data_IF_929094026623
#
_entry.id   IF_929094026623
#
_cell.length_a   1.000
_cell.length_b   1.000
_cell.length_c   1.000
_cell.angle_alpha   90.00
_cell.angle_beta   90.00
_cell.angle_gamma   90.00
#
_symmetry.space_group_name_H-M   'P 1'
#
loop_
_entity.id
_entity.type
_entity.pdbx_description
1 polymer ?
#
# COMPACT_ATOMS: atom_id res chain seq x y z
N UNK A 1 -55.61 49.81 -15.25
CA UNK A 1 -53.63 49.37 -15.98
C UNK A 1 -52.84 48.54 -14.58
N UNK A 2 -53.31 47.49 -14.80
CA UNK A 2 -52.56 46.59 -13.91
C UNK A 2 -50.93 45.78 -14.13
N UNK A 3 -49.95 46.03 -13.36
CA UNK A 3 -48.66 45.72 -13.62
C UNK A 3 -48.41 44.52 -13.25
N UNK A 4 -48.28 43.20 -13.93
CA UNK A 4 -48.52 42.22 -13.25
C UNK A 4 -46.41 41.96 -13.66
N UNK A 5 -46.43 41.82 -12.21
CA UNK A 5 -44.65 41.58 -11.76
C UNK A 5 -44.47 39.85 -11.78
N UNK A 6 -44.05 39.52 -12.71
CA UNK A 6 -43.12 38.19 -13.03
C UNK A 6 -42.16 37.88 -12.24
N UNK A 7 -42.34 37.06 -11.08
CA UNK A 7 -41.41 36.82 -10.12
C UNK A 7 -40.75 35.40 -10.60
N UNK A 8 -39.54 35.73 -11.05
CA UNK A 8 -38.21 34.63 -11.49
C UNK A 8 -37.91 33.87 -9.95
N UNK A 9 -38.31 32.57 -10.13
CA UNK A 9 -38.00 31.57 -9.07
C UNK A 9 -36.67 30.98 -9.35
N UNK A 10 -35.51 31.49 -9.02
CA UNK A 10 -34.31 30.76 -9.10
C UNK A 10 -34.43 29.63 -8.30
N UNK A 11 -34.20 28.36 -9.33
CA UNK A 11 -34.38 26.92 -8.29
C UNK A 11 -32.54 26.43 -8.59
N UNK A 12 -32.48 27.05 -7.25
CA UNK A 12 -31.16 26.88 -6.48
C UNK A 12 -30.80 24.73 -6.37
N UNK A 13 -30.45 24.75 -6.91
CA UNK A 13 -29.82 23.42 -7.40
C UNK A 13 -28.57 23.12 -6.54
N UNK A 14 -28.66 22.80 -5.18
CA UNK A 14 -27.57 22.72 -4.43
C UNK A 14 -26.76 21.19 -4.62
N UNK A 15 -25.91 20.92 -5.61
CA UNK A 15 -25.52 20.10 -5.77
C UNK A 15 -24.63 19.26 -4.27
N UNK A 16 -24.78 18.32 -3.40
CA UNK A 16 -24.51 18.18 -2.12
C UNK A 16 -23.56 17.12 -3.03
N UNK A 17 -22.20 17.53 -2.94
CA UNK A 17 -20.92 16.26 -3.28
C UNK A 17 -20.39 15.89 -2.14
N UNK A 18 -21.24 14.94 -1.56
CA UNK A 18 -20.89 13.94 -0.46
C UNK A 18 -20.10 12.83 -1.48
N UNK A 19 -18.78 13.25 -1.38
CA UNK A 19 -18.19 12.40 -2.86
C UNK A 19 -16.54 11.83 -1.37
N UNK A 20 -17.19 11.13 0.37
CA UNK A 20 -16.28 11.01 0.97
C UNK A 20 -16.15 9.46 0.57
N UNK A 21 -16.96 9.04 -0.14
CA UNK A 21 -16.95 7.49 0.04
C UNK A 21 -17.52 6.92 -1.94
N UNK A 22 -16.52 7.20 -2.79
CA UNK A 22 -17.16 6.91 -3.95
C UNK A 22 -17.46 5.16 -4.02
N UNK A 23 -19.02 4.89 -4.01
CA UNK A 23 -19.64 3.31 -4.30
C UNK A 23 -18.20 2.49 -5.14
N UNK A 24 -18.55 2.74 -6.60
CA UNK A 24 -17.51 2.32 -7.73
C UNK A 24 -16.16 2.16 -6.72
N UNK A 25 -15.71 3.14 -6.65
CA UNK A 25 -14.25 2.55 -6.14
C UNK A 25 -13.99 1.75 -5.22
N UNK A 26 -15.34 1.83 -4.48
CA UNK A 26 -15.42 0.55 -2.84
C UNK A 26 -15.41 -0.80 -3.57
N UNK A 27 -16.31 -0.98 -4.40
CA UNK A 27 -16.33 -2.31 -5.13
C UNK A 27 -15.12 -2.70 -6.09
N UNK A 28 -14.72 -1.63 -6.53
CA UNK A 28 -13.04 -2.55 -6.88
C UNK A 28 -12.22 -2.71 -5.97
N UNK A 29 -11.87 -1.61 -4.95
CA UNK A 29 -11.19 -1.96 -3.62
C UNK A 29 -11.37 -3.30 -3.24
N UNK A 30 -12.59 -3.55 -2.86
CA UNK A 30 -12.94 -4.57 -2.35
C UNK A 30 -13.03 -6.20 -3.27
N UNK A 31 -13.01 -6.12 -4.26
CA UNK A 31 -12.97 -7.16 -5.33
C UNK A 31 -11.09 -7.16 -5.56
N UNK A 32 -10.53 -6.19 -5.34
CA UNK A 32 -8.61 -6.17 -5.25
C UNK A 32 -8.44 -7.22 -3.75
N UNK A 33 -9.09 -6.58 -2.59
CA UNK A 33 -8.68 -6.98 -1.09
C UNK A 33 -8.89 -8.54 -1.36
N UNK A 34 -10.29 -8.83 -1.57
CA UNK A 34 -11.01 -10.05 -1.79
C UNK A 34 -9.86 -11.23 -2.50
N UNK A 35 -9.53 -10.78 -3.78
CA UNK A 35 -8.72 -11.61 -4.91
C UNK A 35 -7.27 -12.12 -4.08
N UNK A 36 -6.51 -10.80 -3.95
CA UNK A 36 -5.34 -10.97 -2.52
C UNK A 36 -5.97 -12.22 -1.53
N UNK A 37 -6.58 -11.30 -0.79
CA UNK A 37 -7.14 -12.64 0.58
C UNK A 37 -7.04 -14.02 0.11
N UNK A 38 -7.97 -14.29 -1.08
CA UNK A 38 -8.15 -15.75 -1.34
C UNK A 38 -6.94 -16.53 -1.84
N UNK A 39 -5.49 -15.83 -1.84
CA UNK A 39 -4.64 -16.53 -2.07
C UNK A 39 -3.77 -17.23 -0.63
N UNK A 40 -3.80 -18.66 -0.51
CA UNK A 40 -3.17 -19.10 0.40
C UNK A 40 -1.73 -18.48 1.16
N UNK A 41 -0.86 -18.46 0.04
CA UNK A 41 0.43 -17.35 -0.19
C UNK A 41 0.35 -16.77 -1.28
N UNK A 42 1.39 -15.81 -1.55
CA UNK A 42 1.94 -14.98 -3.13
C UNK A 42 3.53 -14.79 -3.12
N UNK A 43 3.88 -14.73 -4.05
CA UNK A 43 4.96 -13.54 -4.32
C UNK A 43 5.21 -12.88 -5.03
N UNK A 44 5.44 -11.79 -4.94
CA UNK A 44 5.58 -10.49 -5.92
C UNK A 44 6.79 -9.76 -5.72
N UNK A 45 7.13 -9.64 -7.19
CA UNK A 45 8.56 -8.31 -7.65
C UNK A 45 7.91 -7.21 -7.71
N UNK A 46 8.53 -6.33 -7.74
CA UNK A 46 7.98 -5.17 -7.47
C UNK A 46 9.37 -3.62 -7.92
N UNK A 47 9.12 -3.13 -8.31
CA UNK A 47 9.80 -1.53 -7.94
C UNK A 47 9.55 -0.50 -7.55
N UNK A 48 10.40 -0.06 -6.65
CA UNK A 48 9.74 1.13 -5.94
C UNK A 48 11.45 2.50 -6.68
N UNK A 49 10.15 3.37 -6.41
CA UNK A 49 10.88 4.53 -6.95
C UNK A 49 10.58 6.23 -6.17
N UNK A 50 11.96 6.20 -5.30
CA UNK A 50 11.36 7.25 -4.57
C UNK A 50 11.81 8.69 -5.49
N UNK A 51 10.48 9.62 -5.20
CA UNK A 51 11.54 11.10 -5.51
C UNK A 51 10.87 11.98 -4.91
N UNK A 52 11.95 13.03 -5.20
CA UNK A 52 11.83 14.41 -4.17
C UNK A 52 12.08 15.05 -5.15
N UNK A 53 11.44 15.61 -5.88
CA UNK A 53 11.41 17.17 -6.54
C UNK A 53 12.29 18.73 -6.28
N UNK A 54 12.21 18.76 -4.99
CA UNK A 54 13.16 19.58 -4.17
C UNK A 54 14.38 19.62 -4.14
N UNK A 55 14.18 18.29 -3.79
CA UNK A 55 16.18 17.72 -3.47
C UNK A 55 16.72 17.34 -5.29
N UNK A 56 15.80 17.10 -6.19
CA UNK A 56 15.83 16.57 -7.52
C UNK A 56 16.87 15.19 -6.88
N UNK A 57 16.21 14.28 -6.19
CA UNK A 57 16.00 12.36 -6.18
C UNK A 57 15.05 11.47 -6.87
N UNK A 58 15.49 11.03 -7.42
CA UNK A 58 15.13 10.06 -8.14
C UNK A 58 15.79 8.82 -8.69
N UNK A 59 15.27 7.51 -7.08
CA UNK A 59 16.24 6.47 -6.99
C UNK A 59 15.32 5.37 -7.04
N UNK A 60 15.93 4.69 -7.61
CA UNK A 60 14.80 2.93 -7.79
C UNK A 60 15.43 2.00 -7.26
N UNK A 61 14.85 0.96 -6.59
CA UNK A 61 14.92 0.04 -5.80
C UNK A 61 14.15 -1.20 -6.17
N UNK A 62 15.06 -2.26 -6.21
CA UNK A 62 13.99 -3.19 -6.80
C UNK A 62 14.12 -4.47 -5.30
N UNK A 63 12.49 -5.35 -5.22
CA UNK A 63 12.71 -5.78 -4.29
C UNK A 63 11.85 -7.11 -4.66
N UNK A 64 11.29 -8.29 -3.72
CA UNK A 64 10.60 -9.38 -4.04
C UNK A 64 10.01 -9.42 -2.48
N UNK A 65 8.86 -9.68 -2.11
CA UNK A 65 8.02 -9.93 -0.97
C UNK A 65 7.18 -11.21 -1.13
N UNK A 66 7.30 -11.86 -0.11
CA UNK A 66 6.78 -13.21 -0.05
C UNK A 66 5.37 -13.04 1.24
N UNK A 67 4.38 -13.33 0.92
CA UNK A 67 3.06 -13.13 1.83
C UNK A 67 2.61 -14.00 2.06
N UNK A 68 1.84 -14.75 3.54
CA UNK A 68 0.99 -15.46 3.96
C UNK A 68 -0.14 -15.62 5.38
N UNK A 69 -0.78 -14.58 4.81
CA UNK A 69 -1.80 -13.94 5.60
C UNK A 69 -1.02 -12.65 6.25
N UNK A 70 -1.00 -12.40 7.33
CA UNK A 70 -0.32 -11.29 8.25
C UNK A 70 1.38 -11.73 7.95
N UNK A 71 1.81 -12.60 7.78
CA UNK A 71 3.22 -13.32 7.63
C UNK A 71 4.03 -12.61 6.33
N UNK A 72 5.17 -12.15 6.55
CA UNK A 72 5.77 -12.12 5.23
C UNK A 72 7.19 -12.02 5.30
N UNK A 73 7.68 -12.02 4.31
CA UNK A 73 9.56 -11.66 3.69
C UNK A 73 9.86 -10.78 3.15
N UNK A 74 10.18 -9.77 3.25
CA UNK A 74 10.63 -8.50 1.98
C UNK A 74 12.30 -9.30 2.19
N UNK A 75 12.18 -9.00 0.93
CA UNK A 75 13.93 -8.75 0.05
C UNK A 75 14.37 -7.57 -0.92
N UNK A 76 14.95 -6.46 0.18
CA UNK A 76 15.19 -4.76 -0.40
C UNK A 76 16.49 -4.44 -0.32
N UNK A 77 17.21 -4.00 -1.20
CA UNK A 77 18.27 -2.88 -0.78
C UNK A 77 19.41 -3.70 -0.31
N UNK A 78 19.48 -5.37 -0.19
CA UNK A 78 20.66 -5.76 0.63
C UNK A 78 19.81 -6.11 2.27
N UNK A 79 18.65 -5.96 2.26
CA UNK A 79 18.39 -6.36 4.26
C UNK A 79 16.97 -7.48 3.26
N UNK A 80 16.87 -8.58 3.94
CA UNK A 80 16.20 -9.20 4.39
C UNK A 80 15.18 -8.86 5.77
N UNK A 81 13.65 -8.92 5.23
CA UNK A 81 13.00 -8.32 6.56
C UNK A 81 11.82 -9.71 6.91
N UNK A 82 11.70 -10.13 8.47
CA UNK A 82 10.88 -11.70 7.84
C UNK A 82 9.98 -11.04 9.17
N UNK A 83 8.79 -11.83 8.92
CA UNK A 83 7.70 -11.56 9.77
C UNK A 83 6.84 -12.63 10.09
N UNK A 84 7.25 -13.23 11.01
CA UNK A 84 6.33 -14.52 11.72
C UNK A 84 4.73 -14.36 11.81
N UNK A 85 4.54 -12.67 12.01
CA UNK A 85 3.46 -12.48 12.80
C UNK A 85 2.93 -11.87 13.95
N UNK A 86 4.71 -12.43 14.86
CA UNK A 86 4.78 -12.27 16.35
C UNK A 86 6.04 -11.01 16.54
N UNK A 87 6.63 -11.65 15.84
CA UNK A 87 8.32 -11.16 15.93
C UNK A 87 8.71 -10.83 14.51
N UNK A 88 9.28 -9.32 14.62
CA UNK A 88 9.87 -8.93 12.92
C UNK A 88 11.64 -9.08 13.50
N UNK A 89 12.07 -9.69 12.09
CA UNK A 89 13.35 -9.54 11.81
C UNK A 89 14.14 -9.02 11.27
N UNK A 90 14.83 -7.77 11.11
CA UNK A 90 15.77 -7.18 9.87
C UNK A 90 17.18 -7.62 10.01
N UNK A 91 17.21 -8.51 8.92
CA UNK A 91 18.70 -9.06 8.61
C UNK A 91 19.51 -8.14 7.46
N UNK A 92 20.68 -7.78 7.45
CA UNK A 92 21.66 -6.83 7.22
C UNK A 92 22.83 -7.84 6.35
N UNK A 93 23.25 -8.24 5.14
CA UNK A 93 23.86 -9.42 4.88
C UNK A 93 25.46 -8.63 4.86
N UNK A 94 25.04 -7.66 4.72
CA UNK A 94 26.52 -6.42 4.48
C UNK A 94 27.31 -6.50 6.11
N UNK A 95 26.27 -6.27 6.65
CA UNK A 95 27.14 -5.80 8.05
C UNK A 95 27.12 -7.54 9.50
N UNK A 96 26.72 -8.26 8.78
CA UNK A 96 26.39 -10.12 9.18
C UNK A 96 25.44 -9.71 10.66
N UNK A 97 24.58 -8.69 10.22
CA UNK A 97 23.86 -8.47 11.72
C UNK A 97 22.36 -8.66 11.57
N UNK A 98 21.53 -9.13 12.21
CA UNK A 98 20.30 -9.25 12.87
C UNK A 98 19.82 -8.73 13.99
N UNK A 99 18.36 -7.91 13.92
CA UNK A 99 17.54 -7.26 14.29
C UNK A 99 15.97 -7.83 15.12
N UNK A 100 15.95 -8.33 15.72
CA UNK A 100 14.47 -8.60 16.35
C UNK A 100 13.87 -7.31 17.26
N UNK A 101 12.83 -7.52 16.85
CA UNK A 101 11.74 -7.21 17.90
C UNK A 101 10.26 -7.58 18.16
N UNK A 102 9.50 -7.19 18.63
CA UNK A 102 7.82 -7.63 18.56
C UNK A 102 7.37 -6.82 17.62
N UNK A 103 6.38 -7.50 16.48
CA UNK A 103 6.05 -7.56 15.18
C UNK A 103 4.18 -6.33 16.36
N UNK A 104 4.29 -5.29 15.87
CA UNK A 104 3.49 -3.96 15.54
C UNK A 104 2.55 -3.67 14.96
N UNK A 105 1.04 -4.80 14.46
CA UNK A 105 0.86 -4.20 13.04
C UNK A 105 0.26 -2.65 12.94
N UNK A 106 0.03 -1.82 14.47
CA UNK A 106 -0.35 -0.98 14.13
C UNK A 106 1.00 0.19 13.44
N UNK A 107 2.48 -0.16 14.09
CA UNK A 107 3.08 0.59 13.39
C UNK A 107 3.70 0.30 12.06
N UNK A 108 3.04 -0.38 11.35
CA UNK A 108 3.40 -0.82 10.08
C UNK A 108 3.47 0.31 9.02
N UNK A 109 4.34 0.72 8.28
CA UNK A 109 4.57 1.39 7.06
C UNK A 109 3.39 0.73 5.89
N UNK A 110 2.77 1.67 5.37
CA UNK A 110 2.11 1.33 4.23
C UNK A 110 3.42 0.75 3.40
N UNK A 111 3.12 -0.54 3.13
CA UNK A 111 3.60 -1.26 1.47
C UNK A 111 3.12 -2.67 1.00
N UNK A 112 3.69 -3.40 0.25
CA UNK A 112 3.16 -4.06 -0.33
C UNK A 112 2.43 -5.88 0.49
N UNK A 113 2.67 -5.54 1.94
CA UNK A 113 2.17 -6.23 2.81
C UNK A 113 1.08 -6.07 3.14
N UNK A 114 0.46 -4.62 3.38
CA UNK A 114 -0.82 -4.59 3.67
C UNK A 114 -1.82 -3.76 2.80
N UNK A 115 -1.02 -2.88 1.65
CA UNK A 115 -2.08 -1.81 0.75
C UNK A 115 -3.28 -2.25 0.61
N UNK A 116 -3.49 -3.62 0.21
CA UNK A 116 -4.74 -3.95 -0.48
C UNK A 116 -5.68 -4.42 0.37
N UNK A 117 -5.85 -3.81 1.65
CA UNK A 117 -7.01 -3.66 2.83
C UNK A 117 -6.97 -2.24 3.73
N UNK A 118 -5.68 -1.14 3.08
CA UNK A 118 -5.70 -0.24 3.50
C UNK A 118 -7.19 0.42 3.70
N UNK A 119 -7.63 0.74 2.72
CA UNK A 119 -9.34 1.78 2.34
C UNK A 119 -9.92 1.08 3.52
N UNK A 120 -10.24 0.37 3.78
CA UNK A 120 -11.09 -0.57 4.83
C UNK A 120 -11.36 0.96 6.61
N UNK A 121 -10.26 1.24 6.86
CA UNK A 121 -10.46 2.15 7.95
C UNK A 121 -9.56 3.02 7.55
N UNK A 122 -10.01 4.33 7.83
CA UNK A 122 -9.44 5.74 8.42
C UNK A 122 -9.32 6.33 6.93
N UNK A 123 -9.75 5.95 5.90
CA UNK A 123 -9.53 6.59 4.46
C UNK A 123 -11.13 6.82 4.28
N UNK A 124 -11.03 8.01 3.24
CA UNK A 124 -11.91 8.34 2.01
C UNK A 124 -10.93 8.01 0.60
N UNK A 125 -12.37 7.92 -0.52
CA UNK A 125 -11.83 7.36 -1.44
C UNK A 125 -12.35 7.43 -2.46
N UNK A 126 -12.06 8.12 -3.57
CA UNK A 126 -12.67 8.15 -4.87
C UNK A 126 -11.90 7.89 -6.25
N UNK A 127 -13.18 7.13 -7.17
CA UNK A 127 -12.72 7.14 -8.67
C UNK A 127 -12.07 8.37 -9.51
N UNK A 128 -10.40 8.23 -10.34
CA UNK A 128 -10.48 9.14 -11.13
C UNK A 128 -10.50 8.66 -12.93
N UNK A 129 -10.28 8.94 -13.51
CA UNK A 129 -9.78 8.87 -15.17
C UNK A 129 -9.35 7.63 -14.95
N UNK A 130 -9.87 6.70 -15.91
CA UNK A 130 -8.67 5.38 -15.92
C UNK A 130 -7.13 5.87 -16.48
N UNK A 131 -6.54 5.27 -16.61
CA UNK A 131 -5.10 5.36 -16.82
C UNK A 131 -4.99 5.45 -18.63
N UNK A 132 -3.76 5.45 -19.47
CA UNK A 132 -3.73 5.07 -20.84
C UNK A 132 -4.45 3.86 -21.02
N UNK A 133 -3.86 2.39 -20.08
CA UNK A 133 -4.21 1.12 -20.40
C UNK A 133 -5.64 0.72 -19.81
N UNK A 134 -6.74 1.62 -19.61
CA UNK A 134 -7.87 1.69 -19.06
C UNK A 134 -7.60 0.49 -17.55
N UNK A 135 -6.76 0.86 -17.13
CA UNK A 135 -6.85 0.51 -16.11
C UNK A 135 -7.82 1.63 -14.35
N UNK A 136 -8.67 1.14 -13.27
CA UNK A 136 -8.72 2.17 -13.20
C UNK A 136 -8.18 2.68 -11.82
N UNK A 137 -8.38 4.28 -11.89
CA UNK A 137 -6.93 4.77 -11.04
C UNK A 137 -8.05 5.17 -9.66
N UNK A 138 -7.79 4.80 -8.70
CA UNK A 138 -8.19 5.20 -7.32
C UNK A 138 -7.72 5.84 -6.19
N UNK A 139 -8.17 7.43 -6.01
CA UNK A 139 -7.21 7.69 -4.94
C UNK A 139 -7.70 7.89 -3.68
N UNK A 140 -6.87 6.83 -2.41
CA UNK A 140 -7.06 7.50 -1.30
C UNK A 140 -6.29 8.30 -0.44
N UNK A 141 -7.09 9.07 0.86
CA UNK A 141 -6.72 10.14 1.58
C UNK A 141 -6.88 9.68 2.72
N UNK A 142 -6.29 9.82 3.83
CA UNK A 142 -6.84 9.87 5.00
C UNK A 142 -7.85 11.28 5.68
N UNK A 143 -8.66 10.51 6.40
CA UNK A 143 -10.21 10.86 6.77
C UNK A 143 -9.30 12.38 7.74
N UNK A 144 -8.58 12.29 8.84
CA UNK A 144 -8.08 12.99 9.56
C UNK A 144 -6.87 13.06 8.99
N UNK A 145 -6.80 14.43 8.55
CA UNK A 145 -5.58 14.83 8.13
C UNK A 145 -4.44 15.20 9.53
N UNK A 146 -3.13 15.36 9.14
CA UNK A 146 -2.04 15.64 9.90
C UNK A 146 -1.64 14.51 10.39
N UNK A 147 -2.12 13.33 11.06
CA UNK A 147 -2.23 12.39 11.62
C UNK A 147 -0.84 11.07 11.11
N UNK A 148 -1.08 11.32 9.80
CA UNK A 148 -0.23 10.16 9.14
C UNK A 148 0.89 11.42 8.43
N UNK A 149 2.34 10.65 8.04
CA UNK A 149 3.08 11.36 7.33
C UNK A 149 2.49 12.05 5.73
N UNK A 150 1.51 11.26 5.51
CA UNK A 150 1.37 11.28 3.90
C UNK A 150 -0.28 11.75 3.73
N UNK A 151 -0.69 12.59 2.54
CA UNK A 151 -1.67 12.81 2.42
C UNK A 151 -2.53 12.18 1.46
N UNK A 152 -2.30 11.31 0.68
CA UNK A 152 -2.70 10.66 -0.57
C UNK A 152 -2.07 9.26 -1.03
N UNK A 153 -2.47 8.27 -1.09
CA UNK A 153 -2.42 6.85 -1.80
C UNK A 153 -3.24 7.35 -3.52
N UNK A 154 -2.12 6.85 -4.52
CA UNK A 154 -2.73 6.68 -5.52
C UNK A 154 -2.59 5.38 -6.12
N UNK A 155 -3.34 4.21 -5.96
CA UNK A 155 -3.72 2.80 -6.57
C UNK A 155 -4.04 2.84 -8.36
N UNK A 156 -3.46 1.85 -8.85
CA UNK A 156 -3.77 1.74 -10.38
C UNK A 156 -3.96 -0.12 -10.05
N UNK A 157 -5.61 0.04 -10.90
CA UNK A 157 -6.01 -1.58 -10.28
C UNK A 157 -6.49 -1.98 -11.72
N UNK A 158 -6.12 -2.88 -12.67
CA UNK A 158 -6.94 -3.46 -13.76
C UNK A 158 -8.12 -4.24 -13.55
N UNK A 159 -8.65 -4.39 -14.86
CA UNK A 159 -9.86 -4.78 -14.95
C UNK A 159 -9.72 -6.16 -14.19
N UNK A 160 -8.88 -6.76 -14.23
CA UNK A 160 -8.86 -8.29 -13.46
C UNK A 160 -9.01 -8.08 -12.05
N UNK A 161 -8.82 -7.26 -11.54
CA UNK A 161 -8.71 -6.40 -9.98
C UNK A 161 -7.32 -6.68 -9.46
N UNK A 162 -5.78 -6.85 -10.20
CA UNK A 162 -4.63 -6.62 -10.02
C UNK A 162 -4.12 -5.40 -9.35
N UNK A 163 -3.46 -5.29 -8.60
CA UNK A 163 -3.04 -3.97 -8.59
C UNK A 163 -1.76 -3.80 -9.30
N UNK A 164 -1.32 -3.10 -10.04
CA UNK A 164 -0.46 -2.61 -10.77
C UNK A 164 0.55 -1.65 -10.52
N UNK A 165 0.29 -0.79 -9.87
CA UNK A 165 1.27 -0.15 -9.16
C UNK A 165 0.16 0.77 -7.73
N UNK A 166 1.05 1.61 -6.55
CA UNK A 166 0.55 2.14 -5.90
C UNK A 166 1.63 3.60 -5.78
N UNK A 167 1.29 4.71 -5.36
CA UNK A 167 2.08 5.90 -4.76
C UNK A 167 1.44 6.21 -3.82
N UNK A 168 2.27 6.92 -3.27
CA UNK A 168 2.27 7.66 -1.39
C UNK A 168 2.62 8.89 -2.22
N UNK A 169 2.09 9.81 -1.29
CA UNK A 169 2.33 11.44 -1.49
C UNK A 169 2.57 12.10 0.07
N UNK A 170 4.13 12.19 0.37
CA UNK A 170 3.81 12.77 1.31
C UNK A 170 4.06 14.17 1.51
N UNK A 171 3.62 15.16 2.35
CA UNK A 171 3.38 16.24 3.17
C UNK A 171 4.69 17.03 2.56
N UNK A 172 5.83 16.38 3.19
CA UNK A 172 7.34 16.72 2.30
C UNK A 172 8.07 17.04 1.18
N UNK A 173 7.24 16.50 0.40
CA UNK A 173 6.82 15.96 -0.86
C UNK A 173 7.93 15.06 -1.85
N UNK A 174 7.78 14.34 -0.26
CA UNK A 174 8.26 12.59 -1.01
C UNK A 174 7.08 12.00 -1.80
N UNK A 175 7.81 11.38 -2.22
CA UNK A 175 6.88 10.35 -3.69
C UNK A 175 7.35 8.97 -3.55
N UNK A 176 6.48 7.80 -3.27
CA UNK A 176 7.29 6.27 -3.27
C UNK A 176 6.11 5.63 -4.14
N UNK A 177 6.99 5.25 -5.73
CA UNK A 177 6.11 4.82 -6.34
C UNK A 177 6.38 3.44 -6.37
N UNK A 178 5.59 2.48 -5.90
CA UNK A 178 5.18 1.10 -6.17
C UNK A 178 4.59 0.43 -7.72
N UNK A 179 5.15 -0.27 -8.15
CA UNK A 179 5.42 -0.90 -9.61
C UNK A 179 5.18 -2.06 -9.68
N UNK A 180 4.34 -3.31 -9.62
CA UNK A 180 4.25 -4.61 -9.46
C UNK A 180 4.52 -5.25 -10.69
N UNK A 181 5.62 -5.92 -10.74
CA UNK A 181 6.09 -6.26 -11.74
C UNK A 181 6.04 -7.74 -12.05
N UNK A 182 5.50 -8.43 -10.99
CA UNK A 182 4.86 -10.03 -11.17
C UNK A 182 4.34 -10.49 -10.08
N UNK A 183 3.37 -11.20 -10.11
CA UNK A 183 2.74 -11.53 -9.15
C UNK A 183 2.41 -13.43 -9.43
N UNK A 184 2.92 -14.36 -7.91
CA UNK A 184 3.24 -15.34 -8.52
C UNK A 184 2.21 -16.18 -7.25
N UNK A 185 1.77 -17.38 -7.51
CA UNK A 185 0.83 -18.26 -6.28
C UNK A 185 1.93 -19.08 -5.64
N UNK A 186 2.02 -18.87 -4.40
CA UNK A 186 2.70 -19.59 -3.87
C UNK A 186 2.22 -20.42 -2.56
N UNK A 187 1.36 -21.20 -3.03
CA UNK A 187 0.75 -21.95 -1.48
C UNK A 187 1.52 -23.15 -1.36
N UNK A 188 2.69 -23.44 -1.97
CA UNK A 188 3.70 -24.09 -1.49
C UNK A 188 4.61 -23.47 0.10
N UNK A 189 4.60 -21.88 0.44
CA UNK A 189 5.13 -21.91 1.48
C UNK A 189 4.46 -22.37 2.92
N UNK A 190 5.60 -22.52 3.36
CA UNK A 190 5.46 -22.82 4.88
C UNK A 190 5.24 -21.99 5.99
N UNK A 191 4.90 -22.44 7.24
CA UNK A 191 5.19 -21.21 8.19
C UNK A 191 6.68 -20.47 8.66
N UNK A 192 7.20 -21.67 9.04
CA UNK A 192 8.98 -21.30 8.71
C UNK A 192 9.98 -20.33 7.91
N UNK A 193 9.02 -20.68 6.88
CA UNK A 193 9.79 -19.79 5.39
C UNK A 193 9.62 -17.89 5.90
N UNK A 194 8.76 -18.22 6.97
CA UNK A 194 8.84 -16.60 7.46
C UNK A 194 9.35 -16.22 8.93
N UNK A 195 10.18 -17.08 9.56
CA UNK A 195 11.03 -17.02 10.67
C UNK A 195 12.78 -17.18 10.13
N UNK A 196 13.21 -16.31 10.97
CA UNK A 196 14.69 -16.31 10.63
C UNK A 196 15.31 -17.18 11.89
N UNK A 197 15.65 -18.01 11.05
CA UNK A 197 16.48 -19.42 11.83
C UNK A 197 18.35 -19.33 11.83
N UNK A 198 18.52 -18.94 12.81
CA UNK A 198 19.85 -18.09 13.39
C UNK A 198 20.67 -19.36 13.06
N UNK A 199 20.23 -20.64 13.09
CA UNK A 199 21.29 -22.14 12.65
C UNK A 199 21.88 -21.79 11.25
N UNK A 200 21.09 -20.85 10.67
CA UNK A 200 21.44 -20.97 8.93
C UNK A 200 22.63 -20.17 9.07
N UNK A 201 22.91 -18.97 9.78
CA UNK A 201 23.50 -17.42 9.87
C UNK A 201 24.47 -18.10 11.09
N UNK A 202 25.34 -19.01 11.09
CA UNK A 202 25.90 -18.53 12.76
C UNK A 202 26.96 -17.81 12.94
N UNK A 203 27.41 -17.15 12.18
CA UNK A 203 28.36 -16.06 12.46
C UNK A 203 27.58 -14.50 12.68
N UNK A 204 26.16 -14.52 12.50
CA UNK A 204 25.45 -13.29 12.93
C UNK A 204 25.53 -12.95 13.73
N UNK A 205 25.12 -11.17 14.50
CA UNK A 205 25.39 -11.19 15.36
C UNK A 205 23.57 -10.72 15.34
N UNK A 206 23.30 -11.45 16.62
CA UNK A 206 21.82 -10.97 17.07
C UNK A 206 21.29 -9.86 18.26
N UNK A 207 21.07 -8.81 17.62
CA UNK A 207 20.67 -7.96 18.48
C UNK A 207 19.00 -8.19 18.58
N UNK A 208 18.54 -8.24 20.26
CA UNK A 208 17.38 -8.16 20.75
C UNK A 208 16.83 -7.26 21.23
N UNK A 209 15.55 -6.49 21.11
CA UNK A 209 15.08 -5.58 21.08
C UNK A 209 13.22 -6.09 21.84
N UNK A 210 12.85 -7.01 22.09
CA UNK A 210 11.75 -7.53 22.37
C UNK A 210 11.68 -7.71 24.14
#
# INVERSE_FOLDING_TARGET
>A
MKKLSLGLIAFIVTFNSSAQFDPEAELILESMSKKYKSKSAFMSTFQQNFINEVSAIDEFISGTVYVKGAKYKLEIAGQIIFNDGQNLWSYSEEIMEVTVSTYDKEEQDISLTNIWDLYQEGYKYGLNIPDAQGNWVIDLEPIERGVEAFYKIRMVISNEYDLKSFRIFEESGNQYNYTITKLIDRSDLTDDFFTFDLTEYPEVELIDFR
#
